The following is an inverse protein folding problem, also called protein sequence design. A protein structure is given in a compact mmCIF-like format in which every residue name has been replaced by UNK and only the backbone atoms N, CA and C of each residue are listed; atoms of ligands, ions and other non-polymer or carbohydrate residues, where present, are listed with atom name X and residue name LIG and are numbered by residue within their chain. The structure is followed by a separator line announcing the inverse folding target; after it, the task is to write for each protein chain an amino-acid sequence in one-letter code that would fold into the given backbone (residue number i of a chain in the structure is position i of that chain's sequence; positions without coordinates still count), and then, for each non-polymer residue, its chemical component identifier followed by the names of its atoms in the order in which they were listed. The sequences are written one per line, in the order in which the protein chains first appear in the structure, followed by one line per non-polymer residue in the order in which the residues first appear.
data_IF_329484720677
#
_entry.id   IF_329484720677
#
_cell.length_a   1.000
_cell.length_b   1.000
_cell.length_c   1.000
_cell.angle_alpha   90.00
_cell.angle_beta   90.00
_cell.angle_gamma   90.00
#
_symmetry.space_group_name_H-M   'P 1'
#
loop_
_entity.id
_entity.type
_entity.pdbx_description
1 polymer ?
#
# COMPACT_ATOMS: atom_id res chain seq x y z
N UNK A 1 -7.64 -9.65 -25.27
CA UNK A 1 -8.13 -10.58 -23.72
C UNK A 1 -7.81 -9.84 -22.37
N UNK A 2 -8.51 -8.52 -22.21
CA UNK A 2 -8.27 -7.76 -20.80
C UNK A 2 -8.45 -9.02 -19.87
N UNK A 3 -7.29 -9.34 -19.32
CA UNK A 3 -6.46 -10.17 -18.14
C UNK A 3 -7.18 -9.11 -16.87
N UNK A 4 -8.49 -9.28 -16.40
CA UNK A 4 -8.98 -8.69 -15.12
C UNK A 4 -7.88 -8.87 -14.19
N UNK A 5 -6.99 -7.90 -14.23
CA UNK A 5 -6.16 -8.25 -12.53
C UNK A 5 -7.14 -8.36 -11.66
N UNK A 6 -7.07 -8.98 -10.52
CA UNK A 6 -8.48 -9.30 -9.29
C UNK A 6 -7.40 -8.34 -8.37
N UNK A 7 -7.80 -7.06 -7.88
CA UNK A 7 -7.27 -6.28 -7.31
C UNK A 7 -6.99 -7.58 -5.80
N UNK A 8 -5.83 -8.01 -4.96
CA UNK A 8 -5.59 -8.38 -3.81
C UNK A 8 -6.25 -7.42 -3.01
N UNK A 9 -7.49 -8.62 -1.79
CA UNK A 9 -7.65 -8.25 -0.49
C UNK A 9 -6.98 -8.15 0.54
N UNK A 10 -6.33 -6.52 0.26
CA UNK A 10 -5.28 -5.90 1.61
C UNK A 10 -6.38 -6.02 3.19
N UNK A 11 -7.98 -5.99 3.02
CA UNK A 11 -8.14 -5.57 4.52
C UNK A 11 -7.67 -6.27 5.23
N UNK A 12 -7.37 -7.46 5.02
CA UNK A 12 -6.71 -8.26 6.19
C UNK A 12 -4.92 -8.27 6.97
N UNK A 13 -4.97 -7.62 6.27
CA UNK A 13 -3.37 -7.07 6.52
C UNK A 13 -3.30 -5.62 6.95
N UNK A 14 -4.33 -4.58 6.37
CA UNK A 14 -4.39 -3.11 6.68
C UNK A 14 -5.24 -3.39 8.05
N UNK A 15 -4.97 -1.93 8.58
CA UNK A 15 -5.46 -1.28 9.91
C UNK A 15 -5.12 -0.21 10.44
N UNK A 16 -5.64 0.31 10.99
CA UNK A 16 -5.73 1.99 12.02
C UNK A 16 -4.30 2.44 12.23
N UNK A 17 -3.04 1.30 12.19
CA UNK A 17 -1.53 1.65 12.77
C UNK A 17 -0.93 1.80 11.17
N UNK A 18 -1.65 1.21 9.95
CA UNK A 18 -1.30 1.49 8.47
C UNK A 18 -1.61 2.91 8.02
N UNK A 19 -2.73 3.50 8.59
CA UNK A 19 -3.04 4.54 8.17
C UNK A 19 -2.58 5.88 7.71
N UNK A 20 -2.71 6.75 6.69
CA UNK A 20 -1.82 7.85 6.50
C UNK A 20 -0.32 7.23 6.22
N UNK A 21 -0.10 6.07 5.69
CA UNK A 21 1.35 5.28 5.70
C UNK A 21 1.50 4.80 4.44
N UNK A 22 2.77 4.70 4.22
CA UNK A 22 3.50 4.07 2.84
C UNK A 22 3.70 2.67 3.99
N UNK A 23 3.32 1.52 3.30
CA UNK A 23 3.47 -0.38 3.28
C UNK A 23 4.02 -0.54 2.19
N UNK A 24 4.86 -1.67 2.89
CA UNK A 24 5.53 -2.11 1.57
C UNK A 24 5.13 -3.56 1.86
N UNK A 25 4.40 -4.27 0.88
CA UNK A 25 3.91 -5.66 0.79
C UNK A 25 4.84 -6.45 0.17
N UNK A 26 4.82 -7.78 0.78
CA UNK A 26 6.03 -9.04 -0.36
C UNK A 26 5.38 -9.35 -1.86
N UNK A 27 6.01 -9.54 -2.72
CA UNK A 27 5.30 -9.10 -4.15
C UNK A 27 4.06 -9.98 -4.84
N UNK A 28 3.43 -10.54 -3.66
CA UNK A 28 2.74 -11.94 -3.53
C UNK A 28 1.39 -10.96 -2.69
N UNK A 29 1.66 -9.96 -2.31
CA UNK A 29 0.52 -9.19 -1.12
C UNK A 29 0.39 -10.08 -0.25
N UNK A 30 1.35 -11.41 0.14
CA UNK A 30 0.57 -12.38 1.28
C UNK A 30 1.25 -11.66 3.18
N UNK A 31 1.84 -10.46 2.96
CA UNK A 31 2.57 -10.17 4.23
C UNK A 31 2.71 -8.54 3.57
N UNK A 32 3.01 -7.70 5.41
CA UNK A 32 3.45 -6.41 5.52
C UNK A 32 5.22 -6.70 5.49
N UNK A 33 5.93 -6.21 5.00
CA UNK A 33 7.51 -6.40 5.44
C UNK A 33 7.80 -4.81 6.13
N UNK A 34 7.11 -3.76 5.81
CA UNK A 34 7.54 -2.81 6.91
C UNK A 34 6.57 -1.40 6.49
N UNK A 35 6.49 -0.32 7.00
CA UNK A 35 5.65 0.73 6.92
C UNK A 35 6.54 1.58 7.36
N UNK A 36 6.19 3.00 6.70
CA UNK A 36 6.49 4.71 7.58
C UNK A 36 5.68 5.65 6.82
N UNK A 37 5.32 6.65 7.39
CA UNK A 37 4.78 7.44 6.82
C UNK A 37 5.60 8.33 5.81
N UNK A 38 6.59 8.51 5.50
CA UNK A 38 7.60 8.83 4.44
C UNK A 38 8.42 7.77 3.32
N UNK A 39 7.91 7.38 2.22
CA UNK A 39 8.34 6.54 1.13
C UNK A 39 9.66 6.39 0.86
N UNK A 40 10.31 7.49 1.17
CA UNK A 40 11.94 7.38 1.42
C UNK A 40 12.44 6.78 1.77
N UNK A 41 12.01 7.27 3.49
CA UNK A 41 11.82 6.37 4.75
C UNK A 41 12.19 5.08 4.39
N UNK A 42 10.70 4.46 4.17
CA UNK A 42 10.58 2.87 3.96
C UNK A 42 11.66 2.68 2.68
N UNK A 43 11.18 3.15 1.79
CA UNK A 43 12.40 2.56 0.77
C UNK A 43 13.74 2.28 1.07
N UNK A 44 14.38 2.92 2.02
CA UNK A 44 15.93 3.07 2.27
C UNK A 44 15.68 1.70 3.51
N UNK A 45 14.90 1.67 4.15
CA UNK A 45 14.51 0.46 4.89
C UNK A 45 14.42 -0.93 4.56
N UNK A 46 13.58 -1.05 3.36
CA UNK A 46 13.90 -2.06 2.59
C UNK A 46 15.00 -2.42 1.95
N UNK A 47 15.81 -2.08 1.67
CA UNK A 47 17.28 -1.78 1.37
C UNK A 47 17.19 -2.74 -0.17
N UNK A 48 16.40 -2.41 -1.25
CA UNK A 48 16.62 -3.14 -2.68
C UNK A 48 15.82 -4.34 -2.48
N UNK A 49 15.00 -5.07 -1.42
CA UNK A 49 14.08 -5.94 -1.31
C UNK A 49 13.40 -6.11 -2.71
N UNK A 50 12.76 -7.14 -3.59
CA UNK A 50 11.38 -6.73 -4.68
C UNK A 50 10.56 -6.91 -3.90
N UNK A 51 9.75 -5.58 -3.14
CA UNK A 51 8.46 -5.17 -2.90
C UNK A 51 7.57 -4.64 -3.55
N UNK A 52 6.38 -4.06 -3.05
CA UNK A 52 5.24 -3.15 -3.46
C UNK A 52 4.98 -2.05 -2.31
N UNK A 53 4.96 -0.57 -3.01
CA UNK A 53 4.57 0.39 -2.24
C UNK A 53 3.27 0.22 -2.47
N UNK A 54 2.47 0.49 -1.66
CA UNK A 54 1.27 1.29 -1.39
C UNK A 54 0.75 2.12 -0.20
N UNK A 55 0.20 3.23 -0.42
CA UNK A 55 -0.09 4.03 0.32
C UNK A 55 -1.42 4.18 0.93
N UNK A 56 -1.71 3.67 2.34
CA UNK A 56 -2.65 3.90 2.82
C UNK A 56 -3.33 4.99 3.11
N UNK A 57 -4.53 5.15 2.29
CA UNK A 57 -5.39 6.61 2.75
C UNK A 57 -6.51 6.20 4.05
N UNK A 58 -6.38 7.24 4.86
CA UNK A 58 -7.58 7.28 5.98
C UNK A 58 -8.58 6.34 5.27
N UNK A 59 -9.74 5.57 6.32
CA UNK A 59 -10.65 4.83 6.07
C UNK A 59 -11.84 5.62 5.66
N UNK A 60 -11.68 6.98 6.50
CA UNK A 60 -12.93 8.32 6.43
C UNK A 60 -12.53 8.91 4.25
N UNK A 61 -11.08 8.50 3.95
CA UNK A 61 -11.23 9.02 2.70
C UNK A 61 -12.09 8.46 2.00
N UNK A 62 -12.64 9.81 0.93
CA UNK A 62 -13.46 9.78 -0.07
C UNK A 62 -13.07 9.56 -1.36
N UNK A 63 -12.60 9.27 -2.67
CA UNK A 63 -11.97 9.24 -3.65
C UNK A 63 -12.98 10.14 -4.37
N UNK A 64 -13.15 11.89 -4.43
CA UNK A 64 -14.03 12.68 -4.73
C UNK A 64 -13.06 13.01 -6.18
N UNK A 65 -12.92 12.88 -7.63
CA UNK A 65 -12.50 13.30 -8.59
C UNK A 65 -13.22 14.33 -9.07
N UNK A 66 -12.86 16.16 -9.45
CA UNK A 66 -13.29 16.65 -10.37
C UNK A 66 -13.18 16.75 -11.49
N UNK A 67 -13.57 16.57 -12.91
CA UNK A 67 -13.60 17.01 -14.09
C UNK A 67 -13.47 18.30 -14.14
N UNK A 68 -12.36 19.12 -14.40
CA UNK A 68 -12.57 20.93 -14.47
C UNK A 68 -13.11 21.04 -15.82
#
# INVERSE_FOLDING_TARGET
MDTAIKAPDLSRLLGKVHENKWVAFSPDYGRIIDYSPELSVLHKKIGGKKVIYYKVLPADTIFAPVIL
#
